data_IF_469175176441
#
_entry.id   IF_469175176441
#
_cell.length_a   1.000
_cell.length_b   1.000
_cell.length_c   1.000
_cell.angle_alpha   90.00
_cell.angle_beta   90.00
_cell.angle_gamma   90.00
#
_symmetry.space_group_name_H-M   'P 1'
#
loop_
_entity.id
_entity.type
_entity.pdbx_description
1 polymer ?
#
# COMPACT_ATOMS: atom_id res chain seq x y z
N UNK A 1 14.22 2.76 9.62
CA UNK A 1 12.79 2.98 8.37
C UNK A 1 11.74 2.49 9.12
N UNK A 2 10.92 3.80 8.96
CA UNK A 2 9.36 3.38 9.74
C UNK A 2 8.56 3.07 9.31
N UNK A 3 8.91 1.68 8.38
CA UNK A 3 7.78 1.29 7.77
C UNK A 3 7.73 -0.36 7.27
N UNK A 4 6.22 -1.23 7.71
CA UNK A 4 6.62 -2.71 7.52
C UNK A 4 7.23 -2.78 6.16
N UNK A 5 8.31 -3.67 6.10
CA UNK A 5 8.66 -4.10 5.14
C UNK A 5 8.64 -5.98 5.07
N UNK A 6 8.78 -6.80 5.90
CA UNK A 6 8.09 -7.53 5.91
C UNK A 6 6.95 -8.47 6.44
N UNK A 7 6.48 -9.57 6.38
CA UNK A 7 5.24 -9.97 6.68
C UNK A 7 4.96 -9.78 8.14
N UNK A 8 6.20 -9.95 9.20
CA UNK A 8 6.03 -10.03 10.46
C UNK A 8 6.32 -8.99 10.98
N UNK A 9 6.45 -7.77 10.34
CA UNK A 9 5.84 -6.55 10.91
C UNK A 9 4.70 -6.38 11.50
N UNK A 10 3.49 -6.87 10.87
CA UNK A 10 2.28 -6.72 11.06
C UNK A 10 2.07 -7.47 12.64
N UNK A 11 1.59 -6.78 13.48
CA UNK A 11 1.46 -7.23 14.98
C UNK A 11 -0.02 -7.05 15.75
N UNK A 12 -0.87 -7.49 15.89
CA UNK A 12 -2.47 -7.53 16.16
C UNK A 12 -2.46 -7.36 17.34
N UNK A 13 -1.53 -7.38 18.60
CA UNK A 13 -1.14 -7.35 19.62
C UNK A 13 -1.36 -8.83 20.39
N UNK A 14 -1.47 -8.96 21.56
CA UNK A 14 -1.43 -10.63 22.72
C UNK A 14 -2.20 -10.25 23.53
N UNK A 15 -2.74 -11.19 24.56
CA UNK A 15 -3.23 -11.39 25.64
C UNK A 15 -3.74 -10.00 26.06
N UNK A 16 -5.09 -9.94 25.07
CA UNK A 16 -6.52 -8.73 25.33
C UNK A 16 -5.86 -7.66 25.05
N UNK A 17 -4.43 -7.59 24.48
CA UNK A 17 -3.93 -6.24 23.93
C UNK A 17 -4.26 -6.19 22.46
N UNK A 18 -4.56 -5.19 21.95
CA UNK A 18 -4.81 -4.73 20.57
C UNK A 18 -4.05 -3.70 20.04
N UNK A 19 -3.53 -4.04 18.95
CA UNK A 19 -3.16 -3.22 18.33
C UNK A 19 -3.64 -2.94 17.20
N UNK A 20 -3.51 -1.11 16.78
CA UNK A 20 -4.06 -0.76 15.56
C UNK A 20 -3.20 0.38 14.94
N UNK A 21 -3.48 0.59 13.85
CA UNK A 21 -3.29 1.62 12.66
C UNK A 21 -1.64 1.44 12.91
N UNK A 22 -0.60 2.29 13.29
CA UNK A 22 1.00 2.11 12.49
C UNK A 22 1.65 0.94 14.02
N UNK A 23 0.83 1.53 14.76
CA UNK A 23 1.28 0.62 15.75
C UNK A 23 1.04 -1.37 15.59
N UNK A 24 0.57 -1.12 15.24
CA UNK A 24 -0.04 -2.48 14.20
C UNK A 24 1.09 -2.74 12.81
N UNK A 25 1.70 -2.05 12.62
CA UNK A 25 2.04 -1.70 11.63
C UNK A 25 1.37 -1.40 10.15
N UNK A 26 -0.05 -0.98 10.42
CA UNK A 26 -0.81 -1.14 9.40
C UNK A 26 -0.83 0.57 8.24
N UNK A 27 0.12 0.72 7.88
CA UNK A 27 1.02 2.13 7.39
C UNK A 27 1.40 1.72 5.91
N UNK A 28 0.80 2.30 4.96
CA UNK A 28 1.81 2.78 3.70
C UNK A 28 2.19 3.69 3.36
N UNK A 29 3.88 3.62 3.37
CA UNK A 29 4.36 4.73 2.97
C UNK A 29 4.65 5.61 1.69
N UNK A 30 4.21 4.53 0.62
CA UNK A 30 4.40 5.34 -0.29
C UNK A 30 3.07 6.57 -0.78
N UNK A 31 1.95 6.12 0.48
CA UNK A 31 0.41 6.77 -0.22
C UNK A 31 0.33 7.70 1.32
N UNK A 32 0.88 7.77 2.46
CA UNK A 32 0.57 8.16 3.19
C UNK A 32 -0.55 8.18 3.89
N UNK A 33 -1.36 6.70 4.14
CA UNK A 33 -2.04 6.21 4.32
C UNK A 33 -2.70 5.64 5.82
N UNK A 34 -1.66 6.37 6.79
CA UNK A 34 -1.11 6.03 7.67
C UNK A 34 -2.89 6.27 8.69
N UNK A 35 -3.57 6.98 8.75
CA UNK A 35 -4.89 7.67 9.28
C UNK A 35 -6.10 6.78 8.91
N UNK A 36 -5.55 6.10 7.54
CA UNK A 36 -7.24 5.54 7.26
C UNK A 36 -6.87 3.91 7.43
N UNK A 37 -5.70 3.51 7.35
CA UNK A 37 -5.35 2.10 8.25
C UNK A 37 -5.70 2.52 9.28
N UNK A 38 -5.40 3.25 10.47
CA UNK A 38 -6.14 3.38 11.61
C UNK A 38 -7.36 3.45 12.12
N UNK A 39 -8.07 4.04 11.27
CA UNK A 39 -9.61 3.81 10.87
C UNK A 39 -9.98 2.43 10.77
N UNK A 40 -9.62 1.82 9.84
CA UNK A 40 -9.74 0.53 8.87
C UNK A 40 -9.90 -0.61 10.06
N UNK A 41 -8.58 -0.72 10.79
CA UNK A 41 -8.05 -1.47 11.58
C UNK A 41 -9.04 -1.39 12.90
N UNK A 42 -9.25 0.07 13.22
CA UNK A 42 -10.51 -0.01 14.76
C UNK A 42 -11.70 -0.19 14.10
N UNK A 43 -11.94 0.05 13.19
CA UNK A 43 -13.63 -0.73 13.09
C UNK A 43 -13.86 -2.19 12.86
N UNK A 44 -12.65 -2.94 12.06
CA UNK A 44 -12.44 -3.91 12.03
C UNK A 44 -12.34 -4.95 13.80
N UNK A 45 -11.36 -4.29 14.72
CA UNK A 45 -11.31 -4.48 16.09
C UNK A 45 -12.72 -4.49 16.56
N UNK A 46 -13.61 -3.06 16.27
CA UNK A 46 -15.01 -2.63 17.19
C UNK A 46 -15.52 -4.44 16.44
N UNK A 47 -15.71 -4.80 15.53
CA UNK A 47 -16.69 -5.94 14.88
C UNK A 47 -15.95 -7.20 15.64
N UNK A 48 -15.14 -7.59 16.06
CA UNK A 48 -14.83 -8.57 16.44
C UNK A 48 -15.04 -8.55 17.99
N UNK A 49 -14.80 -7.28 18.63
CA UNK A 49 -15.12 -7.15 20.53
C UNK A 49 -16.35 -7.39 20.64
N UNK A 50 -17.54 -6.93 19.31
CA UNK A 50 -18.83 -6.97 19.30
C UNK A 50 -19.47 -8.41 19.34
N UNK A 51 -18.70 -9.10 18.39
CA UNK A 51 -19.00 -10.24 18.57
C UNK A 51 -18.81 -11.37 19.61
N UNK A 52 -17.91 -11.31 20.55
CA UNK A 52 -17.40 -11.66 22.06
C UNK A 52 -16.60 -13.36 21.37
N UNK A 53 -15.97 -13.57 20.53
CA UNK A 53 -15.48 -15.09 20.26
C UNK A 53 -14.84 -15.30 21.37
N UNK A 54 -14.67 -16.52 21.51
CA UNK A 54 -13.68 -17.35 22.92
C UNK A 54 -12.45 -16.57 22.77
N UNK A 55 -11.48 -16.33 21.73
CA UNK A 55 -10.49 -16.18 21.32
C UNK A 55 -10.45 -14.67 20.47
N UNK A 56 -10.33 -13.66 20.91
CA UNK A 56 -10.39 -12.12 20.56
C UNK A 56 -9.21 -12.31 20.36
N UNK A 57 -7.62 -12.18 20.43
CA UNK A 57 -6.74 -11.78 19.28
C UNK A 57 -6.51 -12.88 18.04
N UNK A 58 -7.00 -14.19 18.34
CA UNK A 58 -7.17 -15.00 16.93
C UNK A 58 -7.93 -13.98 15.72
N UNK A 59 -9.23 -14.30 16.41
CA UNK A 59 -10.55 -13.60 15.61
C UNK A 59 -9.74 -12.34 15.53
N UNK A 60 -9.25 -11.14 15.99
CA UNK A 60 -8.99 -9.74 15.04
C UNK A 60 -7.70 -10.44 14.26
N UNK A 61 -6.81 -11.06 14.34
CA UNK A 61 -5.80 -11.43 13.39
C UNK A 61 -6.22 -12.17 11.79
N UNK A 62 -7.35 -12.87 12.31
CA UNK A 62 -8.05 -13.44 11.14
C UNK A 62 -8.79 -12.54 10.06
N UNK A 63 -9.36 -11.39 10.99
CA UNK A 63 -10.40 -10.29 10.17
C UNK A 63 -9.29 -9.73 9.84
N UNK A 64 -8.02 -8.92 10.12
CA UNK A 64 -7.00 -8.00 9.58
C UNK A 64 -6.36 -8.72 8.50
N UNK A 65 -6.45 -10.04 7.77
CA UNK A 65 -5.78 -11.00 6.82
C UNK A 65 -5.78 -10.33 5.67
N UNK A 66 -7.09 -9.52 5.52
CA UNK A 66 -7.10 -9.02 3.96
C UNK A 66 -6.62 -7.63 3.85
N UNK A 67 -6.53 -6.60 4.58
CA UNK A 67 -5.62 -5.70 5.11
C UNK A 67 -4.45 -5.99 4.71
N UNK A 68 -3.50 -6.94 5.64
CA UNK A 68 -2.64 -7.11 5.95
C UNK A 68 -2.03 -7.22 4.34
N UNK A 69 -2.69 -8.31 3.55
CA UNK A 69 -2.43 -8.49 2.35
C UNK A 69 -2.72 -7.79 1.42
N UNK A 70 -3.32 -6.79 1.44
CA UNK A 70 -3.28 -5.39 0.86
C UNK A 70 -2.14 -4.83 1.19
N UNK A 71 -1.29 -4.51 1.99
CA UNK A 71 -0.74 -3.93 2.46
C UNK A 71 0.71 -4.66 1.93
N UNK A 72 0.77 -5.50 2.22
CA UNK A 72 1.86 -6.39 1.99
C UNK A 72 2.32 -6.43 0.24
N UNK A 73 0.75 -6.37 -0.36
CA UNK A 73 1.04 -6.30 -1.97
C UNK A 73 1.39 -4.82 -2.35
N UNK A 74 1.37 -3.98 -1.75
CA UNK A 74 1.80 -2.80 -2.18
C UNK A 74 3.36 -2.73 -1.71
N UNK A 75 3.76 -3.01 -0.62
CA UNK A 75 5.27 -3.34 0.04
C UNK A 75 5.90 -4.06 -1.26
N UNK A 76 5.25 -5.20 -1.85
CA UNK A 76 5.80 -6.54 -2.85
C UNK A 76 5.90 -5.58 -4.38
N UNK A 77 4.86 -4.77 -4.74
CA UNK A 77 4.76 -4.06 -6.36
C UNK A 77 5.85 -3.31 -5.89
N UNK A 78 6.27 -2.16 -4.61
CA UNK A 78 7.35 -1.06 -4.88
C UNK A 78 8.83 -1.98 -4.81
N UNK A 79 9.26 -3.04 -4.53
CA UNK A 79 9.97 -3.65 -4.24
C UNK A 79 10.32 -4.10 -5.57
N UNK A 80 9.09 -4.94 -6.32
CA UNK A 80 9.30 -5.53 -7.60
C UNK A 80 9.70 -3.92 -8.71
N UNK A 81 9.07 -3.02 -8.39
CA UNK A 81 8.95 -2.00 -9.42
C UNK A 81 10.38 -1.29 -9.22
N UNK A 82 11.11 -1.42 -8.18
CA UNK A 82 12.48 -0.89 -7.76
C UNK A 82 13.69 -1.57 -7.85
N UNK A 83 13.19 -3.11 -8.00
CA UNK A 83 14.73 -3.93 -8.38
C UNK A 83 14.70 -3.90 -9.52
N UNK A 84 16.26 -3.62 -10.18
CA UNK A 84 16.66 -3.32 -11.09
C UNK A 84 16.55 -4.04 -12.17
N UNK A 85 16.93 -5.30 -11.88
CA UNK A 85 16.53 -6.08 -13.07
C UNK A 85 15.24 -6.29 -13.24
N UNK A 86 14.46 -6.55 -12.33
CA UNK A 86 12.85 -7.13 -12.23
C UNK A 86 12.30 -5.57 -13.30
N UNK A 87 12.54 -4.66 -13.31
CA UNK A 87 12.23 -3.26 -13.93
C UNK A 87 12.76 -3.60 -14.71
N UNK A 88 13.66 -4.36 -15.57
CA UNK A 88 14.36 -3.69 -16.98
C UNK A 88 13.21 -5.39 -17.89
N UNK A 89 13.49 -5.89 -16.84
CA UNK A 89 12.36 -6.95 -17.43
C UNK A 89 10.79 -6.59 -17.67
N UNK A 90 10.29 -5.51 -16.75
CA UNK A 90 8.75 -5.02 -17.18
C UNK A 90 9.03 -4.20 -18.32
N UNK A 91 9.96 -3.39 -18.19
CA UNK A 91 9.99 -2.65 -19.43
C UNK A 91 10.44 -2.83 -20.71
N UNK A 92 10.88 -4.22 -20.36
CA UNK A 92 11.11 -5.06 -21.88
C UNK A 92 10.33 -5.84 -22.82
N UNK A 93 9.07 -6.05 -21.20
CA UNK A 93 7.79 -6.65 -22.27
C UNK A 93 6.67 -5.86 -22.31
N UNK A 94 6.80 -4.59 -22.22
CA UNK A 94 5.89 -3.48 -23.12
C UNK A 94 4.46 -3.92 -22.25
N UNK A 95 4.74 -4.41 -21.07
CA UNK A 95 3.56 -4.56 -20.13
C UNK A 95 3.15 -3.37 -19.86
N UNK A 96 1.79 -3.02 -19.95
CA UNK A 96 1.22 -1.26 -19.42
C UNK A 96 1.58 -0.48 -20.24
N UNK A 97 2.45 -0.62 -21.26
CA UNK A 97 2.90 0.62 -22.10
C UNK A 97 1.36 1.72 -22.82
N UNK A 98 1.57 2.67 -22.67
CA UNK A 98 0.52 4.00 -22.72
C UNK A 98 1.02 3.76 -24.27
N UNK A 99 0.18 3.72 -25.46
CA UNK A 99 0.48 4.26 -26.36
C UNK A 99 0.58 5.74 -26.41
N UNK A 100 1.92 6.09 -27.12
CA UNK A 100 1.84 7.71 -26.97
C UNK A 100 0.53 8.40 -28.43
N UNK A 101 -0.15 9.21 -27.78
CA UNK A 101 -1.06 9.72 -29.05
C UNK A 101 0.48 10.54 -30.18
N UNK A 102 0.57 10.05 -30.90
CA UNK A 102 1.22 11.00 -31.92
C UNK A 102 0.06 11.73 -32.65
N UNK A 103 -0.23 13.09 -31.94
CA UNK A 103 -0.69 14.46 -32.73
C UNK A 103 -0.85 15.37 -31.38
N UNK A 104 -0.25 15.62 -30.38
CA UNK A 104 -0.52 17.20 -29.88
C UNK A 104 0.38 17.94 -30.78
N UNK A 105 0.02 19.18 -31.41
CA UNK A 105 0.44 19.65 -32.51
C UNK A 105 0.92 20.72 -31.75
N UNK A 106 2.51 20.62 -31.85
CA UNK A 106 3.48 21.98 -31.23
C UNK A 106 3.07 23.06 -32.16
N UNK A 107 2.32 23.70 -31.64
CA UNK A 107 1.95 25.18 -32.04
C UNK A 107 1.83 25.67 -30.90
N UNK A 108 3.32 26.51 -30.72
CA UNK A 108 4.15 27.38 -30.08
C UNK A 108 5.18 27.85 -30.14
N UNK A 109 5.62 27.85 -31.88
CA UNK A 109 6.89 28.96 -31.93
C UNK A 109 6.26 30.26 -32.06
N UNK A 110 6.14 30.94 -31.30
CA UNK A 110 6.27 32.36 -31.16
C UNK A 110 7.32 33.16 -32.50
N UNK A 111 6.34 34.29 -32.55
CA UNK A 111 7.51 34.98 -33.84
C UNK A 111 8.12 35.80 -33.34
N UNK A 112 9.42 35.81 -33.26
CA UNK A 112 10.47 36.07 -32.62
C UNK A 112 11.03 37.06 -33.83
N UNK A 113 10.44 38.20 -34.40
CA UNK A 113 11.13 39.50 -34.21
C UNK A 113 12.25 39.35 -35.55
N UNK A 114 11.95 39.65 -36.94
CA UNK A 114 12.73 40.42 -37.37
C UNK A 114 12.73 41.86 -37.39
N UNK A 115 14.01 42.28 -36.64
CA UNK A 115 14.22 43.53 -36.77
C UNK A 115 15.77 43.16 -37.60
#
# INVERSE_FOLDING_TARGET
MLFPSRWQDFVCGKDNAFLIGEAAGFISASSLEGISYALDSAEILRSVLLKQPEKLNTAYRRATRKLRLKLFGKIVKSRCLTAPALRKWIMRSGVAHIPQLKDYPTRFTSPTSRM
#
